data_IF_431031899351
#
_entry.id   IF_431031899351
#
_cell.length_a   1.000
_cell.length_b   1.000
_cell.length_c   1.000
_cell.angle_alpha   90.00
_cell.angle_beta   90.00
_cell.angle_gamma   90.00
#
_symmetry.space_group_name_H-M   'P 1'
#
loop_
_entity.id
_entity.type
_entity.pdbx_description
1 polymer ?
#
# COMPACT_ATOMS: atom_id res chain seq x y z
N UNK A 1 -9.27 8.12 24.20
CA UNK A 1 -8.01 7.74 25.03
C UNK A 1 -7.84 6.54 25.00
N UNK A 2 -7.53 5.46 24.19
CA UNK A 2 -6.73 4.68 23.58
C UNK A 2 -5.06 4.38 23.61
N UNK A 3 -4.66 4.18 24.84
CA UNK A 3 -3.37 4.29 25.35
C UNK A 3 -2.35 4.11 23.99
N UNK A 4 -1.02 4.11 23.67
CA UNK A 4 -0.78 3.74 22.27
C UNK A 4 -0.05 2.18 22.88
N UNK A 5 0.38 2.02 24.26
CA UNK A 5 0.81 0.50 24.29
C UNK A 5 -0.46 -0.54 24.26
N UNK A 6 -1.65 -0.52 24.31
CA UNK A 6 -2.72 -1.28 23.61
C UNK A 6 -2.63 -1.54 22.14
N UNK A 7 -2.14 -0.52 21.33
CA UNK A 7 -2.16 -0.55 20.31
C UNK A 7 -1.26 -1.32 19.46
N UNK A 8 -0.15 -1.05 20.19
CA UNK A 8 1.27 -2.09 19.93
C UNK A 8 0.81 -3.14 19.69
N UNK A 9 0.27 -4.41 20.63
CA UNK A 9 0.00 -5.91 20.22
C UNK A 9 -0.50 -5.99 18.97
N UNK A 10 -1.95 -5.00 18.98
CA UNK A 10 -2.88 -5.22 17.81
C UNK A 10 -1.97 -5.02 16.36
N UNK A 11 -1.21 -4.12 16.19
CA UNK A 11 0.19 -3.53 15.40
C UNK A 11 0.84 -4.65 14.74
N UNK A 12 1.25 -5.57 15.70
CA UNK A 12 2.16 -6.67 15.50
C UNK A 12 1.66 -7.76 14.78
N UNK A 13 0.63 -8.02 15.85
CA UNK A 13 -0.42 -9.22 15.60
C UNK A 13 -1.20 -9.25 14.12
N UNK A 14 -1.75 -7.87 13.70
CA UNK A 14 -2.11 -7.93 12.08
C UNK A 14 -1.21 -7.78 11.15
N UNK A 15 0.07 -7.28 11.66
CA UNK A 15 1.29 -7.31 10.32
C UNK A 15 2.01 -8.87 10.26
N UNK A 16 1.78 -9.95 10.98
CA UNK A 16 2.72 -11.04 10.75
C UNK A 16 1.36 -12.17 9.88
N UNK A 17 -0.17 -11.65 10.59
CA UNK A 17 -0.98 -12.63 10.08
C UNK A 17 -1.51 -11.91 8.62
N UNK A 18 -1.19 -10.30 8.46
CA UNK A 18 -1.58 -10.12 6.75
C UNK A 18 0.05 -10.36 5.86
N UNK A 19 0.89 -10.68 5.97
CA UNK A 19 1.96 -11.44 6.24
C UNK A 19 2.20 -12.67 5.53
N UNK A 20 1.53 -13.45 6.40
CA UNK A 20 0.88 -15.03 6.42
C UNK A 20 0.42 -14.72 5.62
N UNK A 21 -1.01 -14.30 5.49
CA UNK A 21 -2.31 -14.45 4.44
C UNK A 21 -1.78 -13.98 3.27
N UNK A 22 -0.47 -13.11 2.67
CA UNK A 22 -0.42 -12.89 1.28
C UNK A 22 0.89 -14.24 0.59
N UNK A 23 1.80 -14.15 1.59
CA UNK A 23 2.32 -15.23 1.50
C UNK A 23 1.14 -17.12 1.06
N UNK A 24 0.21 -17.03 1.82
CA UNK A 24 -1.18 -18.07 1.50
C UNK A 24 -1.44 -17.74 0.13
N UNK A 25 -1.83 -16.68 -0.34
CA UNK A 25 -2.40 -16.08 -1.74
C UNK A 25 -1.59 -16.19 -2.68
N UNK A 26 -0.27 -15.68 -2.80
CA UNK A 26 0.83 -16.14 -3.63
C UNK A 26 0.76 -17.70 -3.60
N UNK A 27 0.86 -18.57 -2.97
CA UNK A 27 1.11 -19.91 -3.30
C UNK A 27 -0.38 -20.54 -3.87
N UNK A 28 -1.77 -20.03 -3.25
CA UNK A 28 -3.00 -20.60 -3.34
C UNK A 28 -3.66 -19.67 -4.19
N UNK A 29 -3.85 -19.13 -5.18
CA UNK A 29 -4.76 -18.09 -6.05
C UNK A 29 -6.31 -18.29 -5.68
N UNK A 30 -6.48 -19.66 -5.68
CA UNK A 30 -7.86 -20.23 -5.93
C UNK A 30 -8.16 -20.14 -4.16
N UNK A 31 -7.76 -19.64 -2.97
CA UNK A 31 -8.14 -19.39 -2.13
C UNK A 31 -8.43 -17.65 -1.58
N UNK A 32 -8.14 -17.35 -2.53
CA UNK A 32 -8.80 -15.45 -3.06
C UNK A 32 -9.87 -14.91 -2.40
N UNK A 33 -10.98 -16.13 -2.39
CA UNK A 33 -12.48 -16.04 -1.81
C UNK A 33 -12.18 -15.58 -0.45
N UNK A 34 -11.24 -16.54 0.47
CA UNK A 34 -11.59 -16.40 1.86
C UNK A 34 -10.16 -15.79 2.32
N UNK A 35 -9.28 -15.96 2.07
CA UNK A 35 -8.04 -15.03 2.30
C UNK A 35 -7.79 -13.54 2.13
N UNK A 36 -8.82 -13.51 1.01
CA UNK A 36 -9.00 -11.82 0.60
C UNK A 36 -9.38 -10.93 1.35
N UNK A 37 -10.71 -11.56 2.02
CA UNK A 37 -10.86 -10.52 3.40
C UNK A 37 -10.66 -10.61 4.29
N UNK A 38 -10.06 -12.47 4.94
CA UNK A 38 -9.33 -11.94 6.28
C UNK A 38 -8.53 -11.25 5.85
N UNK A 39 -7.31 -11.38 5.27
CA UNK A 39 -6.27 -10.20 4.86
C UNK A 39 -6.92 -9.26 4.53
N UNK A 40 -8.14 -8.40 4.24
CA UNK A 40 -8.64 -6.99 4.09
C UNK A 40 -9.04 -6.72 5.66
N UNK A 41 -9.62 -7.51 6.72
CA UNK A 41 -10.00 -7.06 7.64
C UNK A 41 -8.52 -6.86 8.82
N UNK A 42 -7.89 -7.98 8.94
CA UNK A 42 -6.59 -7.81 9.78
C UNK A 42 -5.67 -6.78 8.94
N UNK A 43 -5.66 -6.10 7.26
CA UNK A 43 -4.76 -5.26 6.96
C UNK A 43 -5.77 -3.72 7.72
N UNK A 44 -7.27 -3.65 8.02
CA UNK A 44 -7.93 -2.89 8.30
C UNK A 44 -7.66 -2.42 9.91
N UNK A 45 -7.72 -3.46 10.48
CA UNK A 45 -6.78 -3.43 11.83
C UNK A 45 -5.32 -2.79 11.97
N UNK A 46 -4.37 -2.98 11.09
CA UNK A 46 -3.01 -2.65 11.15
C UNK A 46 -2.83 -0.98 10.39
N UNK A 47 -3.81 -0.99 9.40
CA UNK A 47 -4.10 0.85 9.06
C UNK A 47 -4.64 1.56 10.33
N UNK A 48 -5.75 1.07 10.92
CA UNK A 48 -5.84 1.58 12.08
C UNK A 48 -5.60 2.33 13.19
N UNK A 49 -4.63 0.93 13.70
CA UNK A 49 -3.60 1.39 15.16
C UNK A 49 -2.80 2.04 14.26
N UNK A 50 -2.41 2.05 13.34
CA UNK A 50 -1.31 2.66 12.42
C UNK A 50 -1.44 4.33 12.68
N UNK A 51 -3.01 4.51 11.96
CA UNK A 51 -3.36 5.87 12.18
C UNK A 51 -3.87 6.49 13.36
N UNK A 52 -4.75 5.36 14.13
CA UNK A 52 -4.80 5.89 15.56
C UNK A 52 -3.54 6.56 16.20
N UNK A 53 -2.04 6.11 15.89
CA UNK A 53 -1.06 6.42 16.36
C UNK A 53 -0.60 7.98 16.05
N UNK A 54 -0.81 7.89 14.55
CA UNK A 54 -0.43 9.28 14.49
C UNK A 54 -1.20 10.34 14.26
N UNK A 55 -2.24 10.17 14.34
CA UNK A 55 -3.49 11.34 14.46
C UNK A 55 -3.04 11.95 15.97
N UNK A 56 -3.12 10.89 17.10
CA UNK A 56 -2.62 11.58 18.28
C UNK A 56 -1.63 12.40 18.06
N UNK A 57 -0.79 12.60 17.53
CA UNK A 57 0.62 13.42 17.03
C UNK A 57 -0.23 14.75 16.22
N UNK A 58 -0.51 14.19 15.19
CA UNK A 58 -1.17 15.53 13.70
C UNK A 58 -2.49 14.65 13.82
N UNK A 59 -3.22 15.24 14.67
CA UNK A 59 -4.95 15.64 14.31
C UNK A 59 -5.82 15.84 12.94
N UNK A 60 -6.65 14.74 12.81
CA UNK A 60 -7.14 14.70 11.00
C UNK A 60 -5.92 14.02 10.08
N UNK A 61 -4.61 13.60 10.23
CA UNK A 61 -3.73 12.84 9.23
C UNK A 61 -5.02 11.35 8.51
N UNK A 62 -5.46 10.87 9.19
CA UNK A 62 -6.39 9.59 8.94
C UNK A 62 -7.10 10.16 8.07
N UNK A 63 -7.82 11.14 8.29
CA UNK A 63 -8.66 11.17 7.36
C UNK A 63 -8.26 11.93 5.85
N UNK A 64 -7.46 12.99 6.04
CA UNK A 64 -6.97 13.51 4.97
C UNK A 64 -6.32 12.49 3.44
N UNK A 65 -5.59 11.42 4.51
CA UNK A 65 -4.76 10.82 3.97
C UNK A 65 -5.82 9.61 3.37
N UNK A 66 -7.06 9.17 3.92
CA UNK A 66 -7.99 8.56 3.46
C UNK A 66 -9.25 9.47 2.14
N UNK A 67 -9.20 10.61 2.42
CA UNK A 67 -9.82 11.18 1.21
C UNK A 67 -8.78 11.21 -0.29
N UNK A 68 -7.13 11.60 0.17
CA UNK A 68 -6.39 11.28 -0.97
C UNK A 68 -6.22 10.39 -1.66
N UNK A 69 -6.15 9.29 -1.10
CA UNK A 69 -6.34 8.12 -1.57
C UNK A 69 -7.41 7.65 -2.25
N UNK A 70 -9.02 7.85 -1.86
CA UNK A 70 -10.20 7.61 -2.43
C UNK A 70 -9.85 8.63 -3.77
N UNK A 71 -9.39 10.01 -3.61
CA UNK A 71 -9.24 10.57 -4.54
C UNK A 71 -8.24 10.18 -6.09
N UNK A 72 -7.20 9.84 -5.33
CA UNK A 72 -5.55 9.04 -5.90
C UNK A 72 -6.56 7.54 -6.73
N UNK A 73 -7.17 7.10 -6.28
CA UNK A 73 -7.59 6.02 -6.91
C UNK A 73 -9.13 6.12 -8.11
N UNK A 74 -9.97 7.03 -7.88
CA UNK A 74 -10.86 7.52 -8.36
C UNK A 74 -10.12 7.89 -9.86
N UNK A 75 -9.58 8.97 -9.56
CA UNK A 75 -8.74 9.69 -10.58
C UNK A 75 -7.43 8.52 -11.79
N UNK A 76 -6.95 7.62 -10.78
CA UNK A 76 -6.46 7.01 -11.60
C UNK A 76 -7.41 5.75 -12.53
N UNK A 77 -8.56 5.46 -11.57
CA UNK A 77 -9.79 4.62 -12.69
C UNK A 77 -10.25 5.73 -14.36
N UNK A 78 -10.11 6.99 -13.95
CA UNK A 78 -10.65 7.94 -14.82
C UNK A 78 -9.58 7.75 -16.07
N UNK A 79 -8.60 7.84 -15.26
CA UNK A 79 -7.30 8.24 -16.29
C UNK A 79 -6.95 6.96 -16.99
N UNK A 80 -7.31 5.86 -16.33
CA UNK A 80 -7.38 4.50 -17.15
C UNK A 80 -8.41 4.13 -18.07
N UNK A 81 -9.33 4.29 -18.00
CA UNK A 81 -10.33 4.13 -18.61
C UNK A 81 -10.99 5.12 -19.83
N UNK A 82 -10.74 5.95 -19.10
CA UNK A 82 -10.47 7.23 -20.81
C UNK A 82 -9.42 7.15 -21.58
N UNK A 83 -8.33 6.10 -21.38
CA UNK A 83 -7.25 5.66 -22.24
C UNK A 83 -6.11 7.21 -22.11
N UNK A 84 -5.91 7.82 -21.17
CA UNK A 84 -5.40 8.69 -20.83
C UNK A 84 -4.08 8.07 -20.71
N UNK A 85 -3.79 7.11 -19.54
CA UNK A 85 -2.95 6.20 -19.15
C UNK A 85 -3.32 4.86 -19.59
N UNK A 86 -2.10 4.40 -20.53
CA UNK A 86 -2.51 2.87 -20.84
C UNK A 86 -1.24 2.06 -20.41
N UNK A 87 -1.65 0.95 -19.80
CA UNK A 87 -0.61 -0.03 -19.75
C UNK A 87 0.08 -0.56 -20.74
N UNK A 88 1.04 -0.38 -21.63
CA UNK A 88 2.06 -0.54 -22.12
C UNK A 88 2.36 -1.80 -21.49
N UNK A 89 3.37 -2.33 -22.52
CA UNK A 89 3.76 -3.36 -22.05
C UNK A 89 5.52 -2.28 -21.23
N UNK A 90 5.83 -1.78 -21.95
CA UNK A 90 7.03 -1.21 -21.44
C UNK A 90 6.38 -0.65 -19.97
N UNK A 91 5.57 0.15 -19.85
CA UNK A 91 4.71 0.63 -18.63
C UNK A 91 5.14 -0.71 -17.83
N UNK A 92 4.23 -1.41 -17.81
CA UNK A 92 4.36 -2.90 -17.15
C UNK A 92 5.74 -3.38 -16.67
N UNK A 93 6.52 -2.93 -17.29
CA UNK A 93 7.58 -3.70 -16.83
C UNK A 93 8.46 -2.56 -16.04
N UNK A 94 8.08 -1.02 -16.73
CA UNK A 94 9.10 -0.06 -15.55
C UNK A 94 8.59 -0.03 -13.93
N UNK A 95 7.20 -0.22 -13.86
CA UNK A 95 6.58 -0.13 -12.71
C UNK A 95 6.43 -1.35 -11.95
N UNK A 96 6.48 -2.66 -12.37
CA UNK A 96 7.01 -3.73 -11.56
C UNK A 96 8.19 -3.84 -11.27
N UNK A 97 9.33 -3.39 -12.11
CA UNK A 97 10.77 -3.43 -11.45
C UNK A 97 10.70 -2.59 -10.73
N UNK A 98 9.82 -1.06 -10.38
CA UNK A 98 10.19 -0.13 -9.75
C UNK A 98 9.56 -0.41 -8.08
N UNK A 99 7.93 -0.97 -8.18
CA UNK A 99 7.84 -2.02 -7.36
C UNK A 99 8.95 -2.81 -6.38
N UNK A 100 9.24 -3.64 -7.36
CA UNK A 100 10.59 -4.42 -6.96
C UNK A 100 11.78 -3.94 -6.46
N UNK A 101 12.37 -2.63 -7.04
CA UNK A 101 13.02 -1.61 -6.12
C UNK A 101 13.03 -1.41 -4.99
N UNK A 102 11.32 -1.20 -4.43
CA UNK A 102 10.89 -0.55 -3.67
C UNK A 102 10.72 -1.37 -2.29
N UNK A 103 10.41 -2.51 -2.82
CA UNK A 103 10.47 -3.79 -1.76
C UNK A 103 12.04 -4.34 -1.54
N UNK A 104 12.99 -4.43 -1.80
CA UNK A 104 14.04 -4.25 -1.54
C UNK A 104 15.08 -3.34 -0.61
N UNK A 105 14.28 -2.40 -1.52
CA UNK A 105 14.47 -1.04 -0.18
C UNK A 105 14.34 -1.59 1.20
N UNK A 106 12.66 -1.67 1.27
CA UNK A 106 12.45 -2.02 2.75
C UNK A 106 13.19 -3.28 3.02
N UNK A 107 13.11 -4.38 2.15
CA UNK A 107 14.13 -5.14 3.18
C UNK A 107 14.96 -4.85 3.64
N UNK A 108 15.85 -4.45 2.78
CA UNK A 108 17.15 -3.90 3.68
C UNK A 108 16.98 -2.95 4.60
N UNK A 109 16.09 -1.84 4.57
CA UNK A 109 15.92 -1.03 5.55
C UNK A 109 15.34 -1.65 7.20
N UNK A 110 15.01 -3.01 7.04
CA UNK A 110 14.24 -4.51 8.21
C UNK A 110 15.53 -4.67 8.46
N UNK A 111 16.32 -5.26 7.85
CA UNK A 111 17.78 -6.19 7.69
C UNK A 111 18.43 -5.36 8.47
N UNK A 112 18.78 -4.05 8.20
CA UNK A 112 19.11 -2.89 8.99
C UNK A 112 19.13 -2.56 10.34
N UNK A 113 18.01 -2.42 10.34
CA UNK A 113 17.50 -1.96 11.65
C UNK A 113 17.52 -2.70 12.96
N UNK A 114 18.19 -4.51 12.38
CA UNK A 114 18.53 -5.09 13.48
C UNK A 114 19.78 -5.01 13.95
N UNK A 115 20.82 -3.89 13.05
CA UNK A 115 21.80 -3.74 13.62
C UNK A 115 21.86 -2.37 13.81
N UNK A 116 20.85 -1.48 14.52
CA UNK A 116 20.70 -0.55 14.94
C UNK A 116 20.78 0.55 13.41
N UNK A 117 21.00 0.20 12.17
CA UNK A 117 20.85 1.32 11.69
C UNK A 117 19.30 1.90 11.07
N UNK A 118 18.70 3.05 11.27
CA UNK A 118 17.91 3.43 10.47
C UNK A 118 17.91 4.78 9.78
N UNK A 119 17.22 4.01 8.34
CA UNK A 119 17.09 4.80 7.46
C UNK A 119 16.30 6.26 7.31
N UNK A 120 17.62 7.29 7.44
CA UNK A 120 16.48 8.97 7.57
C UNK A 120 15.36 8.73 6.76
N UNK A 121 15.24 8.34 5.63
CA UNK A 121 14.04 8.47 4.45
C UNK A 121 13.07 7.16 5.07
N UNK A 122 12.98 6.53 5.79
CA UNK A 122 11.75 5.53 6.26
C UNK A 122 11.17 5.86 7.46
N UNK A 123 11.69 6.95 8.14
CA UNK A 123 11.39 7.90 9.30
C UNK A 123 10.17 8.54 8.90
N UNK A 124 8.83 8.26 9.62
CA UNK A 124 7.83 9.05 9.60
C UNK A 124 8.04 10.71 10.09
N UNK A 125 8.89 10.84 10.80
CA UNK A 125 9.28 12.28 11.21
C UNK A 125 10.16 13.22 10.74
N UNK A 126 10.86 12.30 9.84
CA UNK A 126 12.13 13.16 8.67
C UNK A 126 11.20 13.82 7.31
N UNK A 127 11.31 15.00 8.13
CA UNK A 127 10.67 16.46 6.78
C UNK A 127 12.06 16.81 5.95
N UNK A 128 13.30 16.24 5.94
CA UNK A 128 14.39 16.87 5.44
C UNK A 128 13.30 17.00 3.40
N UNK A 129 13.71 17.35 2.85
CA UNK A 129 13.33 17.71 1.28
C UNK A 129 13.65 16.61 0.64
N UNK A 130 15.01 16.05 1.14
CA UNK A 130 15.08 14.25 0.17
C UNK A 130 14.38 13.51 0.69
N UNK A 131 14.11 13.32 1.92
CA UNK A 131 12.97 12.02 2.28
C UNK A 131 11.78 12.36 1.92
N UNK A 132 11.10 13.88 1.98
CA UNK A 132 10.20 14.43 1.23
C UNK A 132 9.84 13.80 -0.28
N UNK A 133 10.63 14.23 -0.77
CA UNK A 133 10.88 13.81 -2.54
C UNK A 133 10.65 12.42 -2.26
N UNK A 134 11.17 11.53 -1.89
CA UNK A 134 11.98 9.60 -2.32
C UNK A 134 9.86 9.30 -1.64
N UNK A 135 8.95 10.34 -0.62
CA UNK A 135 8.05 10.15 -0.64
C UNK A 135 7.36 10.23 -1.42
N UNK A 136 7.05 11.49 -2.54
CA UNK A 136 6.32 11.86 -3.55
C UNK A 136 6.26 10.53 -4.56
N UNK A 137 8.12 10.16 -4.83
CA UNK A 137 7.96 9.19 -5.48
C UNK A 137 7.70 7.76 -5.53
N UNK A 138 7.58 7.17 -4.21
CA UNK A 138 7.19 5.80 -3.64
C UNK A 138 5.29 6.21 -4.12
N UNK A 139 4.45 7.31 -3.20
CA UNK A 139 3.27 7.60 -3.50
C UNK A 139 2.83 7.52 -5.23
N UNK A 140 3.69 8.03 -6.33
CA UNK A 140 3.39 8.01 -7.49
C UNK A 140 3.85 7.08 -7.98
N UNK A 141 4.55 5.46 -7.85
CA UNK A 141 4.82 4.78 -8.22
C UNK A 141 3.59 3.66 -7.63
N UNK A 142 2.96 3.99 -6.20
CA UNK A 142 1.65 3.19 -5.91
C UNK A 142 0.42 3.47 -6.32
N UNK A 143 0.06 5.13 -6.96
CA UNK A 143 -0.51 5.36 -7.85
C UNK A 143 -0.72 4.65 -9.04
N UNK A 144 0.52 4.88 -10.01
CA UNK A 144 0.64 3.88 -11.06
C UNK A 144 0.63 2.91 -10.93
N UNK A 145 1.15 2.17 -10.00
CA UNK A 145 0.29 0.67 -9.94
C UNK A 145 -1.37 -0.07 -10.01
N UNK A 146 -1.73 0.55 -9.61
CA UNK A 146 -3.17 0.69 -9.80
C UNK A 146 -3.64 0.50 -11.25
N UNK A 147 -2.87 1.01 -12.43
CA UNK A 147 -3.37 0.71 -13.68
C UNK A 147 -2.96 -0.60 -13.82
N UNK A 148 -2.06 -1.22 -13.65
CA UNK A 148 -1.69 -2.57 -13.53
C UNK A 148 -2.09 -3.40 -13.21
N UNK A 149 -3.19 -3.28 -12.16
CA UNK A 149 -4.32 -4.33 -11.27
C UNK A 149 -5.81 -3.51 -12.35
N UNK A 150 -6.35 -2.27 -12.57
CA UNK A 150 -7.13 -2.15 -13.50
C UNK A 150 -6.79 -3.03 -14.99
N UNK A 151 -5.93 -3.11 -15.42
CA UNK A 151 -5.81 -3.66 -16.67
C UNK A 151 -5.48 -5.58 -16.42
N UNK A 152 -5.01 -5.74 -15.32
CA UNK A 152 -5.32 -7.01 -14.69
C UNK A 152 -6.84 -7.38 -15.26
N UNK A 153 -7.29 -7.03 -14.11
CA UNK A 153 -8.82 -7.00 -13.74
C UNK A 153 -9.88 -7.17 -15.01
N UNK A 154 -9.69 -6.62 -16.37
CA UNK A 154 -9.91 -6.04 -17.42
C UNK A 154 -9.58 -7.04 -18.32
N UNK A 155 -8.51 -7.32 -18.65
CA UNK A 155 -8.02 -8.30 -19.38
C UNK A 155 -8.68 -9.94 -18.60
N UNK A 156 -8.51 -10.39 -17.56
CA UNK A 156 -8.69 -11.33 -17.07
C UNK A 156 -10.25 -11.58 -16.97
N UNK A 157 -11.21 -10.17 -17.18
CA UNK A 157 -12.93 -10.34 -17.36
C UNK A 157 -13.12 -10.55 -19.14
N UNK A 158 -12.19 -9.70 -19.82
CA UNK A 158 -12.24 -9.88 -20.99
C UNK A 158 -11.62 -11.63 -22.08
N UNK A 159 -10.54 -12.22 -21.31
CA UNK A 159 -9.92 -13.61 -21.77
C UNK A 159 -10.82 -14.74 -20.89
N UNK A 160 -12.24 -14.29 -20.05
CA UNK A 160 -12.81 -15.43 -19.51
C UNK A 160 -12.22 -16.26 -18.68
N UNK A 161 -11.66 -15.08 -17.72
CA UNK A 161 -10.88 -15.82 -16.60
C UNK A 161 -11.54 -16.98 -15.42
N UNK A 162 -11.35 -17.79 -14.45
CA UNK A 162 -12.26 -18.32 -13.59
C UNK A 162 -12.47 -17.27 -12.83
N UNK A 163 -13.51 -17.77 -11.96
CA UNK A 163 -14.42 -17.02 -11.18
C UNK A 163 -13.69 -16.78 -9.75
N UNK A 164 -12.33 -17.54 -9.34
CA UNK A 164 -11.54 -17.19 -8.40
C UNK A 164 -11.01 -16.31 -8.42
N UNK A 165 -10.50 -15.58 -9.98
CA UNK A 165 -9.94 -14.59 -10.61
C UNK A 165 -10.03 -13.30 -10.60
N UNK A 166 -11.15 -13.26 -9.83
CA UNK A 166 -12.40 -12.05 -9.97
C UNK A 166 -11.68 -11.29 -8.01
N UNK A 167 -11.93 -12.69 -7.38
CA UNK A 167 -11.59 -12.42 -5.91
C UNK A 167 -9.48 -12.17 -5.89
N UNK A 168 -9.09 -12.40 -6.82
CA UNK A 168 -7.76 -12.28 -6.72
C UNK A 168 -7.29 -11.50 -7.41
N UNK A 169 -8.01 -10.42 -8.30
CA UNK A 169 -7.97 -9.26 -8.49
C UNK A 169 -8.26 -7.85 -7.90
N UNK A 170 -9.25 -8.70 -7.39
CA UNK A 170 -10.09 -7.41 -5.84
C UNK A 170 -9.12 -7.73 -4.84
N UNK A 171 -8.34 -8.74 -4.89
CA UNK A 171 -7.19 -8.72 -3.50
C UNK A 171 -5.92 -7.62 -3.94
N UNK A 172 -5.59 -8.37 -4.98
CA UNK A 172 -4.91 -7.33 -5.40
C UNK A 172 -4.78 -5.34 -5.51
N UNK A 173 -6.03 -5.58 -5.86
CA UNK A 173 -6.13 -3.73 -6.07
C UNK A 173 -6.26 -3.17 -4.74
N UNK A 174 -6.53 -4.62 -3.65
CA UNK A 174 -7.18 -3.65 -2.42
C UNK A 174 -5.33 -3.70 -1.85
N UNK A 175 -4.70 -4.56 -1.93
CA UNK A 175 -3.13 -4.64 -1.14
C UNK A 175 -2.37 -3.18 -2.12
N UNK A 176 -3.02 -3.08 -3.43
CA UNK A 176 -2.21 -1.63 -3.60
C UNK A 176 -2.68 -0.48 -3.33
N UNK A 177 -3.62 -0.31 -2.71
CA UNK A 177 -4.88 0.79 -1.75
C UNK A 177 -4.68 1.26 -0.55
N UNK A 178 -4.13 -0.30 -0.22
CA UNK A 178 -3.61 0.03 1.29
C UNK A 178 -2.03 0.57 1.15
N UNK A 179 -1.12 0.16 0.24
CA UNK A 179 0.03 0.73 0.37
C UNK A 179 0.00 1.57 0.11
N UNK A 180 -0.72 2.59 -1.30
CA UNK A 180 -0.98 4.01 -1.37
C UNK A 180 -1.57 4.79 -0.46
N UNK A 181 -2.17 4.19 0.58
CA UNK A 181 -2.49 4.90 2.07
C UNK A 181 -1.74 4.99 3.01
N UNK A 182 -0.46 3.89 3.32
CA UNK A 182 0.43 3.89 3.85
C UNK A 182 1.61 5.16 3.55
N UNK A 183 1.95 5.04 2.36
CA UNK A 183 2.37 6.07 1.63
C UNK A 183 2.05 7.21 1.57
N UNK A 184 0.52 7.60 1.73
CA UNK A 184 0.27 9.01 1.32
C UNK A 184 0.12 9.16 3.20
N UNK A 185 0.03 8.35 3.86
CA UNK A 185 0.19 9.22 5.21
C UNK A 185 1.62 9.31 6.03
N UNK A 186 2.58 8.78 5.34
CA UNK A 186 3.86 8.76 5.72
C UNK A 186 4.24 9.87 5.17
N UNK A 187 3.92 9.88 3.86
CA UNK A 187 4.28 11.95 3.10
C UNK A 187 3.68 12.55 3.84
N UNK A 188 2.12 12.71 4.11
CA UNK A 188 1.44 13.62 4.98
C UNK A 188 2.29 13.94 6.68
N UNK A 189 2.63 12.59 7.01
CA UNK A 189 3.52 12.80 8.78
C UNK A 189 4.55 13.88 8.36
N UNK A 190 5.32 13.31 6.98
CA UNK A 190 6.77 14.30 7.02
C UNK A 190 6.29 15.52 6.49
N UNK A 191 5.56 15.81 5.74
CA UNK A 191 5.07 17.37 5.26
C UNK A 191 4.99 18.07 6.50
N UNK A 192 3.97 17.62 7.73
CA UNK A 192 3.36 18.28 8.79
C UNK A 192 4.76 18.37 10.24
N UNK A 193 5.79 17.48 9.96
CA UNK A 193 7.10 17.88 10.69
C UNK A 193 8.10 18.82 10.32
N UNK A 194 7.70 19.62 9.54
CA UNK A 194 8.74 20.82 8.86
C UNK A 194 8.39 21.97 9.70
#
# INVERSE_FOLDING_TARGET
MTSPQLLMPFFWTSLVVSIACSLALWKRPDWAHIGGPVYAAFQGVFLGALSGMLDSVYPGIAIQAAMATMATVVGMLVAYKTGIIKATPMFKKIIITAIFGIMIFYGISILASFFGVHFAVNSFSNGSAFSIGISVLFVAIAALSLILDFDMVERGSAEGAPKFMEWYGAFALMVTIVWLYFEILKLLSKLNND
#
